data_IF_738769102426
#
_entry.id   IF_738769102426
#
_cell.length_a   1.000
_cell.length_b   1.000
_cell.length_c   1.000
_cell.angle_alpha   90.00
_cell.angle_beta   90.00
_cell.angle_gamma   90.00
#
_symmetry.space_group_name_H-M   'P 1'
#
loop_
_entity.id
_entity.type
_entity.pdbx_description
1 polymer ?
#
# COMPACT_ATOMS: atom_id res chain seq x y z
N UNK A 1 32.31 -11.99 -43.92
CA UNK A 1 30.98 -10.89 -43.51
C UNK A 1 30.91 -10.91 -42.20
N UNK A 2 31.00 -9.47 -42.03
CA UNK A 2 30.48 -9.47 -40.28
C UNK A 2 28.91 -9.34 -40.14
N UNK A 3 28.01 -9.87 -40.01
CA UNK A 3 26.51 -10.19 -39.72
C UNK A 3 26.24 -9.09 -38.81
N UNK A 4 25.95 -7.70 -39.13
CA UNK A 4 25.40 -6.81 -38.63
C UNK A 4 23.90 -7.17 -37.83
N UNK A 5 23.70 -7.46 -36.69
CA UNK A 5 22.83 -8.06 -35.91
C UNK A 5 21.47 -7.62 -36.09
N UNK A 6 20.19 -8.04 -36.48
CA UNK A 6 19.24 -7.74 -37.42
C UNK A 6 18.14 -6.91 -36.36
N UNK A 7 18.21 -5.47 -36.78
CA UNK A 7 17.23 -4.60 -35.60
C UNK A 7 16.04 -5.09 -35.43
N UNK A 8 15.83 -5.57 -33.83
CA UNK A 8 14.25 -6.00 -33.65
C UNK A 8 13.88 -4.38 -33.61
N UNK A 9 12.54 -4.55 -34.11
CA UNK A 9 11.19 -3.45 -34.17
C UNK A 9 10.68 -3.59 -33.04
N UNK A 10 11.39 -3.79 -32.18
CA UNK A 10 10.77 -3.83 -30.81
C UNK A 10 11.88 -2.77 -29.53
N UNK A 11 11.96 -1.84 -29.15
CA UNK A 11 12.83 -1.10 -28.28
C UNK A 11 13.43 -2.37 -27.50
N UNK A 12 14.48 -2.09 -26.53
CA UNK A 12 15.15 -2.76 -25.61
C UNK A 12 14.42 -3.22 -24.56
N UNK A 13 14.66 -3.65 -24.10
CA UNK A 13 13.66 -5.30 -23.55
C UNK A 13 13.53 -4.51 -22.40
N UNK A 14 12.77 -5.22 -20.91
CA UNK A 14 12.63 -4.68 -20.21
C UNK A 14 13.85 -5.02 -19.20
N UNK A 15 14.55 -3.95 -18.70
CA UNK A 15 16.08 -4.25 -18.20
C UNK A 15 15.81 -4.98 -16.77
N UNK A 16 14.44 -4.12 -16.02
CA UNK A 16 13.88 -4.08 -14.62
C UNK A 16 12.58 -5.52 -14.56
N UNK A 17 12.63 -6.55 -13.03
CA UNK A 17 11.88 -7.13 -13.04
C UNK A 17 10.58 -6.58 -12.28
N UNK A 18 9.19 -7.64 -12.95
CA UNK A 18 8.17 -7.37 -11.76
C UNK A 18 8.44 -6.89 -10.41
N UNK A 19 9.31 -7.47 -9.65
CA UNK A 19 9.04 -7.67 -8.44
C UNK A 19 10.22 -6.48 -8.02
N UNK A 20 10.72 -6.08 -8.20
CA UNK A 20 12.06 -4.71 -8.00
C UNK A 20 11.19 -3.43 -8.36
N UNK A 21 9.72 -3.71 -9.31
CA UNK A 21 9.52 -2.46 -9.30
C UNK A 21 8.24 -2.23 -8.41
N UNK A 22 7.51 -3.73 -7.94
CA UNK A 22 7.10 -3.39 -6.71
C UNK A 22 7.01 -3.80 -5.21
N UNK A 23 8.76 -3.72 -5.47
CA UNK A 23 9.30 -3.29 -4.27
C UNK A 23 9.90 -1.84 -4.05
N UNK A 24 10.15 -0.68 -4.90
CA UNK A 24 9.84 0.58 -5.05
C UNK A 24 8.74 1.06 -4.65
N UNK A 25 7.77 0.60 -5.35
CA UNK A 25 6.47 1.27 -4.92
C UNK A 25 6.12 1.12 -3.31
N UNK A 26 6.34 -0.29 -2.81
CA UNK A 26 5.81 0.11 -1.15
C UNK A 26 7.17 0.63 -0.85
N UNK A 27 8.12 0.40 -0.93
CA UNK A 27 9.22 1.61 -0.52
C UNK A 27 8.94 2.77 -0.22
N UNK A 28 8.39 2.84 -1.32
CA UNK A 28 7.88 4.80 -1.40
C UNK A 28 6.58 4.97 -0.65
N UNK A 29 5.29 3.98 -0.42
CA UNK A 29 4.35 3.61 0.45
C UNK A 29 5.36 4.32 2.22
N UNK A 30 6.05 3.49 2.38
CA UNK A 30 6.58 3.30 3.59
C UNK A 30 7.51 4.69 4.13
N UNK A 31 7.70 4.98 2.73
CA UNK A 31 9.04 6.31 2.78
C UNK A 31 8.34 7.61 3.32
N UNK A 32 6.64 7.78 3.32
CA UNK A 32 6.10 9.12 3.37
C UNK A 32 6.30 10.22 2.40
N UNK A 33 6.73 10.03 1.64
CA UNK A 33 7.11 11.25 0.65
C UNK A 33 6.00 11.89 -0.01
N UNK A 34 5.88 12.93 -0.49
CA UNK A 34 5.06 13.71 -0.78
C UNK A 34 5.02 13.25 -2.82
N UNK A 35 6.22 13.09 -3.22
CA UNK A 35 6.39 13.32 -4.55
C UNK A 35 7.19 11.55 -4.99
N UNK A 36 6.35 11.48 -5.74
CA UNK A 36 7.28 9.86 -6.34
C UNK A 36 8.63 10.00 -7.29
N UNK A 37 8.19 11.64 -8.02
CA UNK A 37 9.57 11.90 -8.93
C UNK A 37 10.95 12.27 -8.24
N UNK A 38 10.38 12.70 -6.73
CA UNK A 38 11.53 13.43 -5.53
C UNK A 38 12.34 12.30 -4.99
N UNK A 39 11.66 11.13 -4.43
CA UNK A 39 11.53 9.86 -4.03
C UNK A 39 12.68 9.27 -5.14
N UNK A 40 11.89 8.90 -6.21
CA UNK A 40 12.90 7.99 -7.49
C UNK A 40 14.39 8.97 -7.42
N UNK A 41 14.44 9.89 -7.62
CA UNK A 41 15.71 10.74 -8.19
C UNK A 41 16.66 10.09 -7.04
N UNK A 42 16.04 10.44 -5.57
CA UNK A 42 16.78 9.68 -3.93
C UNK A 42 17.26 8.80 -4.40
N UNK A 43 16.14 7.62 -4.98
CA UNK A 43 16.21 6.46 -4.50
C UNK A 43 17.75 5.49 -4.83
N UNK A 44 18.51 6.39 -5.62
CA UNK A 44 19.91 5.58 -6.07
C UNK A 44 20.90 5.83 -5.26
N UNK A 45 21.06 7.01 -4.32
CA UNK A 45 21.69 7.60 -3.24
C UNK A 45 21.41 6.55 -2.07
N UNK A 46 20.22 6.24 -1.43
CA UNK A 46 20.04 5.57 -0.57
C UNK A 46 19.93 3.91 -0.47
N UNK A 47 20.06 3.61 -1.84
CA UNK A 47 19.72 2.03 -1.63
C UNK A 47 21.25 1.28 -2.82
N UNK A 48 21.84 0.53 -2.50
CA UNK A 48 23.29 0.32 -3.06
C UNK A 48 22.58 -0.75 -4.71
N UNK A 49 23.05 0.31 -5.60
CA UNK A 49 22.99 -0.22 -7.44
C UNK A 49 23.63 -2.06 -7.34
N UNK A 50 24.29 -2.41 -6.37
CA UNK A 50 23.99 -4.00 -6.25
C UNK A 50 22.58 -4.47 -6.51
N UNK A 51 21.81 -3.97 -5.60
CA UNK A 51 20.16 -4.41 -5.53
C UNK A 51 19.81 -4.17 -6.68
N UNK A 52 20.07 -3.20 -7.30
CA UNK A 52 18.83 -2.76 -8.36
C UNK A 52 19.70 -2.13 -9.29
N UNK A 53 20.98 -2.79 -10.47
CA UNK A 53 21.75 -2.79 -11.66
C UNK A 53 21.12 -2.07 -12.55
N UNK A 54 19.97 -2.00 -12.76
CA UNK A 54 19.23 -1.80 -14.18
C UNK A 54 17.97 -1.18 -13.97
N UNK A 55 18.56 -0.03 -13.00
CA UNK A 55 17.28 1.05 -12.63
C UNK A 55 16.58 2.05 -14.62
N UNK A 56 15.18 1.69 -14.43
CA UNK A 56 15.23 2.32 -15.77
C UNK A 56 15.22 4.04 -15.05
N UNK A 57 15.26 4.76 -16.43
CA UNK A 57 14.49 6.59 -16.14
C UNK A 57 13.30 6.45 -15.69
N UNK A 58 13.38 7.43 -14.81
CA UNK A 58 12.01 8.05 -14.10
C UNK A 58 10.49 7.59 -15.18
N UNK A 59 10.57 8.17 -16.69
CA UNK A 59 9.65 7.98 -17.06
C UNK A 59 9.29 6.67 -17.41
N UNK A 60 10.77 6.45 -17.68
CA UNK A 60 10.43 4.82 -18.31
C UNK A 60 9.68 3.61 -17.41
N UNK A 61 9.84 4.54 -15.69
CA UNK A 61 9.40 4.04 -14.60
C UNK A 61 8.19 3.82 -14.35
N UNK A 62 7.58 5.07 -14.68
CA UNK A 62 6.35 5.48 -14.57
C UNK A 62 5.10 4.69 -15.53
N UNK A 63 5.62 4.21 -17.08
CA UNK A 63 4.73 3.88 -18.04
C UNK A 63 4.77 2.15 -17.89
N UNK A 64 6.42 1.77 -16.78
CA UNK A 64 6.60 0.48 -16.33
C UNK A 64 5.13 0.22 -15.04
N UNK A 65 5.32 0.78 -14.09
CA UNK A 65 4.57 1.23 -12.77
C UNK A 65 2.83 0.27 -13.02
N UNK A 66 2.27 0.93 -14.20
CA UNK A 66 0.57 0.55 -14.49
C UNK A 66 0.82 -0.87 -14.70
N UNK A 67 1.90 -1.75 -14.98
CA UNK A 67 2.18 -3.17 -15.58
C UNK A 67 2.02 -4.03 -14.24
N UNK A 68 2.60 -3.19 -13.37
CA UNK A 68 3.11 -4.30 -11.40
C UNK A 68 2.23 -3.71 -10.13
N UNK A 69 1.56 -2.49 -10.64
CA UNK A 69 0.20 -2.26 -10.03
C UNK A 69 -0.79 -3.27 -9.89
N UNK A 70 -1.32 -3.90 -11.11
CA UNK A 70 -2.46 -4.82 -10.70
C UNK A 70 -1.68 -6.15 -10.08
N UNK A 71 -0.52 -6.58 -9.77
CA UNK A 71 0.42 -7.24 -9.74
C UNK A 71 0.56 -7.55 -8.17
N UNK A 72 1.25 -6.02 -7.84
CA UNK A 72 1.41 -5.31 -6.49
C UNK A 72 -0.58 -5.13 -5.54
N UNK A 73 -1.51 -4.88 -5.87
CA UNK A 73 -2.60 -5.38 -5.61
C UNK A 73 -2.99 -6.60 -5.21
N UNK A 74 -3.10 -7.51 -6.24
CA UNK A 74 -2.97 -8.96 -6.30
C UNK A 74 -2.49 -9.57 -5.15
N UNK A 75 -1.19 -9.20 -4.84
CA UNK A 75 0.17 -9.83 -4.17
C UNK A 75 -0.58 -8.96 -2.25
N UNK A 76 -1.07 -7.93 -2.42
CA UNK A 76 -1.49 -7.35 -1.09
C UNK A 76 -2.83 -7.75 -0.62
N UNK A 77 -3.65 -7.97 -1.46
CA UNK A 77 -5.10 -9.14 -1.39
C UNK A 77 -4.64 -10.37 -0.55
N UNK A 78 -3.92 -11.02 -1.60
CA UNK A 78 -3.61 -12.64 -1.01
C UNK A 78 -2.73 -12.44 0.47
N UNK A 79 -2.04 -11.44 0.77
CA UNK A 79 -0.92 -11.01 2.32
C UNK A 79 -2.05 -10.90 3.60
N UNK A 80 -3.10 -9.89 3.18
CA UNK A 80 -4.09 -9.40 3.89
C UNK A 80 -4.67 -10.09 4.37
N UNK A 81 -5.51 -11.59 3.18
CA UNK A 81 -6.51 -12.90 3.38
C UNK A 81 -5.73 -14.32 4.28
N UNK A 82 -4.47 -13.45 4.98
CA UNK A 82 -3.94 -13.84 5.80
C UNK A 82 -4.82 -14.18 7.58
N UNK A 83 -5.29 -12.53 8.05
CA UNK A 83 -5.99 -12.06 9.00
C UNK A 83 -7.81 -13.18 8.67
N UNK A 84 -7.39 -14.30 9.17
CA UNK A 84 -8.46 -15.17 9.31
C UNK A 84 -8.97 -14.95 11.54
N UNK A 85 -9.45 -13.56 11.68
CA UNK A 85 -10.21 -13.37 12.42
C UNK A 85 -10.70 -11.91 11.82
N UNK A 86 -12.38 -11.80 12.64
CA UNK A 86 -12.57 -10.56 12.34
C UNK A 86 -11.83 -9.19 12.93
N UNK A 87 -11.69 -8.60 11.60
CA UNK A 87 -11.14 -7.00 11.41
C UNK A 87 -11.95 -6.60 12.63
N UNK A 88 -11.79 -6.72 13.21
CA UNK A 88 -12.72 -5.50 14.53
C UNK A 88 -11.36 -4.53 14.13
N UNK A 89 -12.58 -3.07 13.40
CA UNK A 89 -11.69 -1.82 13.11
C UNK A 89 -12.31 -1.55 13.92
N UNK A 90 -11.42 -0.98 15.12
CA UNK A 90 -11.52 -0.49 16.02
C UNK A 90 -11.73 1.01 15.56
N UNK A 91 -13.22 1.01 15.91
CA UNK A 91 -13.33 2.61 15.73
C UNK A 91 -13.26 3.32 16.85
N UNK A 92 -12.17 3.94 16.60
CA UNK A 92 -11.44 4.89 17.93
C UNK A 92 -12.58 5.65 17.74
N UNK A 93 -13.02 5.91 18.92
CA UNK A 93 -13.67 6.72 19.35
C UNK A 93 -13.66 8.42 18.84
N UNK A 94 -14.43 8.91 18.44
CA UNK A 94 -13.98 10.40 18.22
C UNK A 94 -13.76 11.08 19.37
N UNK A 95 -13.08 11.79 19.56
CA UNK A 95 -12.73 12.24 20.71
C UNK A 95 -14.11 13.31 21.10
N UNK A 96 -14.75 13.45 20.20
CA UNK A 96 -15.95 14.57 20.66
C UNK A 96 -17.47 13.92 20.90
N UNK A 97 -17.25 12.22 19.97
CA UNK A 97 -18.74 11.12 20.83
C UNK A 97 -19.08 11.46 21.84
N UNK A 98 -19.52 11.54 23.08
CA UNK A 98 -19.82 10.50 23.94
C UNK A 98 -20.35 9.38 23.78
N UNK A 99 -20.47 7.96 24.22
CA UNK A 99 -21.28 7.08 23.76
C UNK A 99 -22.16 7.24 24.20
N UNK A 100 -22.87 8.06 24.78
CA UNK A 100 -24.13 8.06 25.13
C UNK A 100 -24.95 9.17 24.18
N UNK A 101 -24.12 9.45 23.20
CA UNK A 101 -24.81 10.43 21.99
C UNK A 101 -25.00 9.60 20.76
N UNK A 102 -24.43 8.28 20.41
CA UNK A 102 -24.52 7.35 19.59
C UNK A 102 -25.44 7.08 18.66
N UNK A 103 -26.52 7.27 19.67
CA UNK A 103 -27.98 6.92 19.07
C UNK A 103 -28.62 7.86 18.88
N UNK A 104 -28.21 9.14 18.44
CA UNK A 104 -28.44 10.02 17.93
C UNK A 104 -28.20 10.42 16.36
N UNK A 105 -26.95 9.86 16.12
CA UNK A 105 -26.90 9.38 15.11
C UNK A 105 -27.57 8.89 13.70
N UNK A 106 -28.16 8.99 13.22
CA UNK A 106 -28.79 8.15 12.29
C UNK A 106 -28.00 7.52 11.24
N UNK A 107 -27.00 7.47 11.09
CA UNK A 107 -25.94 6.99 9.88
C UNK A 107 -25.20 5.68 10.88
N UNK A 108 -25.49 5.61 12.13
CA UNK A 108 -24.31 4.75 13.26
C UNK A 108 -25.20 3.76 13.88
N UNK A 109 -25.53 2.29 13.15
CA UNK A 109 -26.32 1.06 13.38
C UNK A 109 -25.70 1.10 15.18
N UNK A 110 -26.94 0.83 16.08
CA UNK A 110 -26.94 0.82 17.87
C UNK A 110 -25.58 -0.68 17.71
N UNK A 111 -24.72 -1.19 18.60
CA UNK A 111 -23.90 -2.06 18.58
C UNK A 111 -24.75 -3.09 19.55
N UNK A 112 -24.91 -4.64 18.49
CA UNK A 112 -25.74 -5.70 18.70
C UNK A 112 -25.42 -6.06 19.80
N UNK A 113 -24.26 -5.73 20.70
CA UNK A 113 -23.51 -6.77 21.77
C UNK A 113 -23.24 -5.65 22.69
N UNK A 114 -23.99 -5.08 23.77
CA UNK A 114 -23.94 -4.86 25.36
C UNK A 114 -24.47 -5.88 26.25
N UNK A 115 -23.50 -7.06 26.21
CA UNK A 115 -23.76 -7.54 27.58
C UNK A 115 -23.79 -6.16 28.62
N UNK A 116 -25.02 -6.65 29.18
CA UNK A 116 -25.21 -5.47 30.43
C UNK A 116 -23.93 -5.54 31.19
N UNK A 117 -22.90 -4.82 31.10
CA UNK A 117 -22.20 -4.37 32.44
C UNK A 117 -23.52 -4.21 33.75
N UNK A 118 -23.20 -4.80 34.66
CA UNK A 118 -23.96 -4.12 35.88
C UNK A 118 -24.08 -3.16 36.10
N UNK A 119 -24.41 -2.14 35.79
CA UNK A 119 -24.77 -1.05 36.59
C UNK A 119 -24.74 -1.27 38.27
N UNK A 120 -23.42 -1.37 39.08
CA UNK A 120 -23.66 -1.27 40.29
C UNK A 120 -24.26 -0.58 41.05
N UNK A 121 -24.95 -0.81 42.06
CA UNK A 121 -26.03 0.18 42.04
C UNK A 121 -25.78 1.12 43.20
N UNK A 122 -26.17 2.31 43.18
CA UNK A 122 -26.59 2.86 44.27
C UNK A 122 -26.36 2.38 45.53
N UNK A 123 -26.31 3.53 46.52
CA UNK A 123 -25.63 3.07 48.04
C UNK A 123 -25.58 4.62 48.91
N UNK A 124 -26.48 5.16 49.20
CA UNK A 124 -26.37 5.78 50.07
C UNK A 124 -25.74 7.44 50.17
#
# INVERSE_FOLDING_TARGET
>A
MLLSPAKSHRGPSCCIAISEIMTILVMFQMSRFRDFKNFYNGFPKFYRKDCFPKLPSYERFVHLMSRAIFSLIIFTQIKADRQKGVCYIDSSCLPDCHLKRSKRHKTFDPPQNMEKLPLAGSLA
#
